data_IF_602781305695
#
_entry.id   IF_602781305695
#
_cell.length_a   1.000
_cell.length_b   1.000
_cell.length_c   1.000
_cell.angle_alpha   90.00
_cell.angle_beta   90.00
_cell.angle_gamma   90.00
#
_symmetry.space_group_name_H-M   'P 1'
#
loop_
_entity.id
_entity.type
_entity.pdbx_description
1 polymer ?
#
# COMPACT_ATOMS: atom_id res chain seq x y z
N UNK A 1 -1.95 15.68 16.66
CA UNK A 1 -0.19 15.22 15.70
C UNK A 1 0.69 15.94 16.35
N UNK A 2 1.90 15.21 16.61
CA UNK A 2 3.18 15.56 17.25
C UNK A 2 3.55 16.41 16.89
N UNK A 3 4.41 17.48 17.34
CA UNK A 3 6.06 18.19 16.88
C UNK A 3 7.09 17.55 16.75
N UNK A 4 8.23 17.83 16.15
CA UNK A 4 9.94 17.29 16.58
C UNK A 4 10.76 18.81 16.08
N UNK A 5 11.42 18.98 16.28
CA UNK A 5 12.30 19.83 15.46
C UNK A 5 13.38 18.87 14.43
N UNK A 6 13.49 19.86 13.79
CA UNK A 6 14.92 18.80 12.94
C UNK A 6 15.86 18.52 12.68
N UNK A 7 16.42 19.12 14.16
CA UNK A 7 18.42 18.49 14.32
C UNK A 7 17.78 16.91 14.93
N UNK A 8 16.39 17.05 16.20
CA UNK A 8 15.81 15.64 16.72
C UNK A 8 15.41 14.72 15.46
N UNK A 9 14.86 15.03 14.69
CA UNK A 9 14.47 14.08 13.81
C UNK A 9 15.37 13.23 13.20
N UNK A 10 16.37 14.11 12.73
CA UNK A 10 17.56 13.94 12.13
C UNK A 10 18.44 12.66 12.86
N UNK A 11 18.65 12.64 13.98
CA UNK A 11 19.38 11.89 15.14
C UNK A 11 18.18 10.68 15.10
N UNK A 12 16.83 10.94 15.02
CA UNK A 12 15.97 10.07 16.00
C UNK A 12 15.02 9.13 14.40
N UNK A 13 15.36 9.51 12.96
CA UNK A 13 14.78 9.49 12.32
C UNK A 13 14.50 8.02 12.09
N UNK A 14 14.76 6.77 12.12
CA UNK A 14 14.92 5.57 11.67
C UNK A 14 13.97 5.30 12.77
N UNK A 15 13.84 5.09 13.95
CA UNK A 15 12.57 5.01 15.43
C UNK A 15 11.53 5.96 14.85
N UNK A 16 11.80 6.87 14.77
CA UNK A 16 10.39 7.74 14.66
C UNK A 16 9.35 7.40 13.46
N UNK A 17 10.16 6.61 12.16
CA UNK A 17 9.81 5.83 11.19
C UNK A 17 8.85 4.39 11.50
N UNK A 18 9.52 3.44 12.13
CA UNK A 18 9.21 2.44 12.77
C UNK A 18 8.10 2.39 13.79
N UNK A 19 7.64 3.78 14.40
CA UNK A 19 6.73 4.23 15.79
C UNK A 19 5.89 5.40 15.34
N UNK A 20 5.45 5.38 14.01
CA UNK A 20 4.94 6.73 13.00
C UNK A 20 3.27 6.17 13.52
N UNK A 21 2.75 6.79 14.13
CA UNK A 21 1.28 6.64 14.63
C UNK A 21 0.24 7.31 13.36
N UNK A 22 -0.67 6.73 12.80
CA UNK A 22 -1.55 7.14 11.81
C UNK A 22 -1.59 8.70 11.44
N UNK A 23 -1.86 9.72 12.59
CA UNK A 23 -2.09 10.93 12.14
C UNK A 23 -0.45 11.52 12.03
N UNK A 24 0.95 10.75 12.08
CA UNK A 24 2.32 11.03 11.49
C UNK A 24 2.64 12.34 12.51
N UNK A 25 3.51 12.93 11.85
CA UNK A 25 4.24 13.84 12.72
C UNK A 25 4.53 15.22 11.76
N UNK A 26 4.82 16.44 12.54
CA UNK A 26 5.74 17.59 11.45
C UNK A 26 6.43 17.73 12.38
N UNK A 27 7.61 17.80 11.37
CA UNK A 27 8.83 18.70 11.51
C UNK A 27 8.68 20.07 11.25
N UNK A 28 9.64 20.47 12.62
CA UNK A 28 9.12 22.05 12.49
C UNK A 28 11.26 22.29 12.16
N UNK A 29 11.82 23.75 11.73
CA UNK A 29 12.89 24.12 11.99
C UNK A 29 12.78 25.61 12.82
N UNK A 30 13.66 25.98 13.80
CA UNK A 30 13.40 26.82 14.29
C UNK A 30 12.01 27.65 14.99
N UNK A 31 11.31 26.61 15.23
CA UNK A 31 9.65 26.43 15.78
C UNK A 31 8.35 26.90 14.56
N UNK A 32 9.03 26.64 13.59
CA UNK A 32 8.51 26.84 12.23
C UNK A 32 7.90 25.36 11.31
N UNK A 33 6.92 24.75 11.21
CA UNK A 33 6.84 23.57 10.60
C UNK A 33 7.40 23.84 8.74
N UNK A 34 8.15 22.46 8.54
CA UNK A 34 8.77 22.36 7.18
C UNK A 34 8.27 21.86 6.89
N UNK A 35 7.99 20.09 7.05
CA UNK A 35 7.30 18.86 6.54
C UNK A 35 6.88 18.42 7.78
N UNK A 36 6.07 17.01 7.01
CA UNK A 36 5.15 16.57 7.89
C UNK A 36 5.43 15.21 7.06
N UNK A 37 5.78 14.35 7.56
CA UNK A 37 5.63 12.48 7.80
C UNK A 37 4.82 11.70 8.28
N UNK A 38 4.15 11.02 7.27
CA UNK A 38 2.97 10.28 7.43
C UNK A 38 2.86 8.81 6.99
N UNK A 39 2.62 8.00 7.64
CA UNK A 39 2.65 6.73 7.52
C UNK A 39 2.29 6.48 5.79
N UNK A 40 2.89 5.66 5.43
CA UNK A 40 2.70 5.06 3.80
C UNK A 40 1.18 4.05 3.98
N UNK A 41 0.21 4.49 3.72
CA UNK A 41 -1.51 3.56 3.27
C UNK A 41 -0.47 2.68 2.06
N UNK A 42 -0.51 1.22 3.04
CA UNK A 42 -0.42 -0.21 1.96
C UNK A 42 -2.21 -0.53 1.49
N UNK A 43 -2.66 0.48 0.41
CA UNK A 43 -4.33 -0.05 0.43
C UNK A 43 -4.49 -1.23 -0.40
N UNK A 44 -3.57 -1.71 -0.86
CA UNK A 44 -3.59 -2.88 -1.65
C UNK A 44 -3.79 -3.92 -0.58
N UNK A 45 -3.23 -4.34 0.45
CA UNK A 45 -3.88 -5.20 1.57
C UNK A 45 -5.01 -5.76 2.04
N UNK A 46 -5.76 -4.26 2.57
CA UNK A 46 -6.89 -4.54 2.88
C UNK A 46 -8.30 -5.20 1.51
N UNK A 47 -7.70 -4.98 0.58
CA UNK A 47 -8.45 -5.05 -0.83
C UNK A 47 -8.54 -6.68 -1.02
N UNK A 48 -7.30 -7.48 -0.58
CA UNK A 48 -7.32 -9.00 -0.89
C UNK A 48 -8.45 -9.63 0.16
N UNK A 49 -9.17 -9.65 -0.61
CA UNK A 49 -10.24 -11.31 0.32
C UNK A 49 -12.11 -10.35 0.26
N UNK A 50 -11.59 -9.18 0.34
CA UNK A 50 -12.82 -7.74 0.09
C UNK A 50 -13.95 -8.50 -0.57
N UNK A 51 -13.99 -9.15 -1.98
CA UNK A 51 -14.82 -9.55 -2.44
C UNK A 51 -15.30 -11.44 -2.62
N UNK A 52 -14.31 -12.07 -1.89
CA UNK A 52 -14.24 -13.23 -1.29
C UNK A 52 -15.77 -14.28 -0.49
N UNK A 53 -16.49 -14.55 -2.15
CA UNK A 53 -17.65 -15.12 -1.77
C UNK A 53 -18.98 -14.51 -2.49
N UNK A 54 -18.44 -13.06 -2.84
CA UNK A 54 -19.55 -12.66 -3.05
C UNK A 54 -19.32 -12.55 -5.09
N UNK A 55 -18.08 -12.74 -5.73
CA UNK A 55 -17.85 -13.08 -6.84
C UNK A 55 -18.61 -14.34 -7.42
N UNK A 56 -19.75 -13.97 -8.97
CA UNK A 56 -19.81 -15.49 -9.34
C UNK A 56 -18.99 -15.80 -10.95
N UNK A 57 -18.41 -16.62 -11.20
CA UNK A 57 -18.11 -16.89 -12.58
C UNK A 57 -19.47 -17.29 -13.50
N UNK A 58 -19.65 -16.49 -14.57
CA UNK A 58 -19.94 -16.88 -15.60
C UNK A 58 -19.56 -17.30 -16.66
N UNK A 59 -19.59 -18.56 -17.38
CA UNK A 59 -19.73 -19.14 -18.41
C UNK A 59 -17.95 -19.63 -18.23
N UNK A 60 -17.57 -20.22 -19.33
CA UNK A 60 -15.99 -21.22 -18.90
C UNK A 60 -14.95 -20.27 -18.96
N UNK A 61 -14.13 -20.06 -17.73
CA UNK A 61 -13.37 -19.13 -17.82
C UNK A 61 -11.73 -19.71 -18.52
N UNK A 62 -11.95 -21.11 -18.55
CA UNK A 62 -10.23 -21.79 -18.89
C UNK A 62 -10.83 -21.88 -19.85
N UNK A 63 -11.96 -22.04 -20.95
CA UNK A 63 -12.42 -21.96 -22.18
C UNK A 63 -11.24 -20.52 -22.91
N UNK A 64 -10.75 -20.57 -23.99
CA UNK A 64 -9.96 -19.93 -25.17
C UNK A 64 -10.67 -19.43 -26.04
N UNK A 65 -11.90 -19.68 -26.03
CA UNK A 65 -12.48 -19.95 -27.41
C UNK A 65 -12.28 -20.15 -28.42
N UNK A 66 -11.28 -20.32 -28.74
CA UNK A 66 -10.41 -21.10 -30.00
C UNK A 66 -10.72 -22.49 -30.06
N UNK A 67 -10.72 -23.39 -31.21
CA UNK A 67 -10.11 -24.31 -31.90
C UNK A 67 -9.08 -24.34 -31.82
N UNK A 68 -8.52 -25.17 -31.20
CA UNK A 68 -6.97 -25.59 -31.37
C UNK A 68 -6.28 -26.65 -32.11
N UNK A 69 -6.00 -26.37 -33.27
CA UNK A 69 -5.43 -27.82 -34.45
C UNK A 69 -4.35 -28.32 -33.81
N UNK A 70 -4.16 -28.65 -32.97
CA UNK A 70 -3.19 -29.27 -31.80
C UNK A 70 -3.02 -30.48 -32.20
N UNK A 71 -4.10 -31.09 -32.38
CA UNK A 71 -4.15 -32.71 -32.59
C UNK A 71 -4.71 -32.96 -34.32
N UNK A 72 -4.33 -32.03 -35.10
CA UNK A 72 -4.69 -32.67 -36.63
C UNK A 72 -3.44 -34.21 -37.03
N UNK A 73 -4.66 -34.99 -36.88
CA UNK A 73 -3.44 -36.23 -36.89
C UNK A 73 -2.85 -36.23 -38.10
N UNK A 74 -1.83 -36.85 -37.55
CA UNK A 74 -0.61 -37.66 -38.39
C UNK A 74 -1.22 -38.97 -39.18
#
# INVERSE_FOLDING_TARGET
MKEIGAARFKEQCLALLDQLDADGLVVTKHGKPVARVLPYDNQGAELIGSLRHKVRIRGNIFDTGLDWDADAKS
#
